data_IF_258414157515
#
_entry.id   IF_258414157515
#
_cell.length_a   1.000
_cell.length_b   1.000
_cell.length_c   1.000
_cell.angle_alpha   90.00
_cell.angle_beta   90.00
_cell.angle_gamma   90.00
#
_symmetry.space_group_name_H-M   'P 1'
#
loop_
_entity.id
_entity.type
_entity.pdbx_description
1 polymer ?
#
# COMPACT_ATOMS: atom_id res chain seq x y z
N UNK A 1 -3.66 -12.58 8.65
CA UNK A 1 -4.72 -12.85 7.92
C UNK A 1 -5.60 -11.39 8.12
N UNK A 2 -5.89 -10.59 8.95
CA UNK A 2 -6.74 -9.43 8.87
C UNK A 2 -6.28 -8.55 7.51
N UNK A 3 -4.74 -8.09 7.63
CA UNK A 3 -4.26 -7.07 6.46
C UNK A 3 -4.80 -7.57 5.16
N UNK A 4 -4.96 -9.11 4.33
CA UNK A 4 -5.54 -9.25 3.05
C UNK A 4 -6.77 -8.82 3.21
N UNK A 5 -7.39 -8.36 4.04
CA UNK A 5 -9.29 -8.28 3.95
C UNK A 5 -9.51 -6.95 3.54
N UNK A 6 -8.56 -5.88 4.12
CA UNK A 6 -8.40 -4.46 3.57
C UNK A 6 -7.94 -3.89 2.70
N UNK A 7 -7.26 -4.37 1.53
CA UNK A 7 -7.83 -4.00 0.44
C UNK A 7 -8.57 -4.62 -0.66
N UNK A 8 -9.59 -5.13 0.03
CA UNK A 8 -10.70 -5.57 -0.68
C UNK A 8 -11.82 -5.15 0.08
N UNK A 9 -12.05 -3.69 -0.48
CA UNK A 9 -13.50 -2.82 -0.72
C UNK A 9 -14.03 -3.48 -2.25
N UNK A 10 -14.93 -4.85 -1.06
CA UNK A 10 -15.84 -5.20 -2.62
C UNK A 10 -17.13 -5.00 -2.64
N UNK A 11 -17.08 -4.22 -4.09
CA UNK A 11 -18.37 -3.75 -4.23
C UNK A 11 -19.53 -4.77 -5.00
N UNK A 12 -19.96 -5.39 -4.14
CA UNK A 12 -20.66 -6.89 -4.89
C UNK A 12 -21.67 -6.38 -5.99
N UNK A 13 -21.78 -6.72 -7.38
CA UNK A 13 -22.72 -6.72 -8.38
C UNK A 13 -21.93 -7.88 -9.12
N UNK A 14 -22.97 -9.32 -9.39
CA UNK A 14 -22.99 -10.36 -9.78
C UNK A 14 -23.42 -10.07 -11.53
N UNK A 15 -22.41 -9.91 -12.16
CA UNK A 15 -22.96 -9.73 -13.71
C UNK A 15 -21.63 -10.90 -14.22
N UNK A 16 -22.35 -11.71 -15.32
CA UNK A 16 -20.82 -11.81 -15.85
C UNK A 16 -20.87 -11.09 -17.37
N UNK A 17 -19.65 -10.69 -17.00
CA UNK A 17 -18.88 -9.52 -18.28
C UNK A 17 -18.92 -10.20 -19.96
N UNK A 18 -19.62 -9.67 -20.55
CA UNK A 18 -19.29 -10.26 -22.39
C UNK A 18 -17.61 -10.12 -22.28
N UNK A 19 -16.56 -10.74 -22.98
CA UNK A 19 -15.40 -10.87 -23.10
C UNK A 19 -14.91 -9.86 -23.96
N UNK A 20 -14.57 -8.67 -23.05
CA UNK A 20 -14.44 -7.17 -23.72
C UNK A 20 -13.26 -6.60 -23.56
N UNK A 21 -12.47 -6.22 -24.14
CA UNK A 21 -11.42 -5.18 -23.82
C UNK A 21 -10.70 -4.78 -22.47
N UNK A 22 -10.61 -4.50 -21.58
CA UNK A 22 -10.03 -3.70 -20.53
C UNK A 22 -10.14 -2.36 -21.12
N UNK A 23 -11.27 -1.81 -19.85
CA UNK A 23 -11.24 -0.52 -20.16
C UNK A 23 -11.04 0.43 -19.16
N UNK A 24 -9.93 1.42 -18.55
CA UNK A 24 -10.09 2.15 -17.59
C UNK A 24 -9.25 3.57 -17.78
N UNK A 25 -8.83 4.40 -17.27
CA UNK A 25 -8.41 5.75 -17.18
C UNK A 25 -7.55 6.16 -16.40
N UNK A 26 -6.71 7.55 -16.95
CA UNK A 26 -5.43 7.34 -15.89
C UNK A 26 -6.20 8.01 -14.39
N UNK A 27 -7.15 8.72 -14.28
CA UNK A 27 -8.19 8.94 -13.22
C UNK A 27 -8.23 7.86 -12.32
N UNK A 28 -8.79 6.92 -12.89
CA UNK A 28 -8.94 5.32 -11.94
C UNK A 28 -7.99 4.59 -11.83
N UNK A 29 -6.85 4.81 -11.96
CA UNK A 29 -5.50 4.34 -11.72
C UNK A 29 -4.60 5.40 -10.54
N UNK A 30 -5.02 4.66 -8.79
CA UNK A 30 -4.93 5.49 -7.55
C UNK A 30 -4.08 4.78 -6.75
N UNK A 31 -3.52 4.91 -5.96
CA UNK A 31 -2.89 4.58 -5.08
C UNK A 31 -4.17 4.53 -4.08
N UNK A 32 -4.24 2.98 -3.30
CA UNK A 32 -5.58 2.46 -3.01
C UNK A 32 -5.99 2.86 -1.38
N UNK A 33 -4.58 3.50 -0.71
CA UNK A 33 -4.68 3.97 0.58
C UNK A 33 -4.94 5.37 0.67
N UNK A 34 -4.14 6.44 -0.14
CA UNK A 34 -4.77 7.27 -0.13
C UNK A 34 -5.80 7.91 -1.42
N UNK A 35 -6.52 6.94 -1.82
CA UNK A 35 -7.61 6.95 -2.71
C UNK A 35 -7.47 8.53 -4.14
N UNK A 36 -6.49 8.57 -4.33
CA UNK A 36 -5.78 9.50 -5.14
C UNK A 36 -4.81 8.76 -6.64
N UNK A 37 -5.01 9.19 -7.88
CA UNK A 37 -4.06 9.30 -8.91
C UNK A 37 -2.62 9.88 -8.56
N UNK A 38 -1.66 9.21 -9.29
CA UNK A 38 -0.38 10.26 -9.28
C UNK A 38 0.71 10.02 -7.91
N UNK A 39 0.33 9.25 -7.24
CA UNK A 39 0.92 8.57 -5.54
C UNK A 39 1.36 7.33 -5.92
N UNK A 40 2.45 7.37 -6.63
CA UNK A 40 3.36 5.97 -7.02
C UNK A 40 4.55 5.71 -6.71
N UNK A 41 5.19 4.47 -6.06
CA UNK A 41 6.50 4.51 -6.23
C UNK A 41 6.98 2.78 -6.33
N UNK A 42 7.33 2.73 -6.68
CA UNK A 42 8.26 1.06 -6.30
C UNK A 42 7.67 0.44 -5.14
N UNK A 43 7.57 -0.80 -5.24
CA UNK A 43 7.34 -1.19 -3.99
C UNK A 43 5.89 -0.90 -2.99
N UNK A 44 5.09 -0.18 -3.93
CA UNK A 44 3.86 0.53 -3.02
C UNK A 44 2.79 -0.23 -3.68
N UNK A 45 1.43 -0.02 -3.73
CA UNK A 45 -0.07 -0.41 -3.76
C UNK A 45 -0.79 0.34 -4.73
N UNK A 46 -0.84 0.12 -5.99
CA UNK A 46 -1.55 0.66 -7.01
C UNK A 46 -2.87 -0.08 -7.05
N UNK A 47 -3.80 0.35 -7.55
CA UNK A 47 -5.79 0.04 -7.82
C UNK A 47 -5.47 0.77 -8.78
N UNK A 48 -6.16 -0.54 -10.08
CA UNK A 48 -6.55 -0.23 -11.37
C UNK A 48 -8.46 0.04 -11.00
N UNK A 49 -9.16 1.07 -11.23
CA UNK A 49 -10.63 0.83 -11.18
C UNK A 49 -11.24 0.88 -12.90
N UNK A 50 -12.32 0.52 -13.40
CA UNK A 50 -12.23 0.22 -14.64
C UNK A 50 -13.91 -0.85 -15.07
N UNK A 51 -13.73 -1.47 -16.41
CA UNK A 51 -14.33 -2.37 -16.81
C UNK A 51 -13.63 -3.60 -17.51
N UNK A 52 -14.37 -4.57 -17.50
CA UNK A 52 -14.02 -5.63 -18.07
C UNK A 52 -12.62 -6.15 -17.84
N UNK A 53 -11.78 -5.67 -16.49
CA UNK A 53 -10.75 -6.06 -16.30
C UNK A 53 -10.25 -7.46 -15.59
N UNK A 54 -11.40 -8.22 -15.28
CA UNK A 54 -11.02 -9.31 -15.35
C UNK A 54 -12.44 -10.37 -15.59
N UNK A 55 -12.63 -11.44 -15.36
CA UNK A 55 -13.84 -12.49 -15.72
C UNK A 55 -14.42 -12.87 -14.73
N UNK A 56 -13.29 -12.70 -13.53
CA UNK A 56 -13.72 -13.51 -12.01
C UNK A 56 -13.17 -12.61 -10.94
N UNK A 57 -13.93 -12.37 -9.72
CA UNK A 57 -13.29 -11.91 -8.62
C UNK A 57 -12.54 -12.71 -7.73
N UNK A 58 -11.42 -12.62 -7.75
CA UNK A 58 -10.47 -13.31 -6.74
C UNK A 58 -9.28 -12.23 -5.75
N UNK A 59 -8.67 -12.73 -4.40
CA UNK A 59 -8.14 -12.20 -3.91
C UNK A 59 -7.09 -13.53 -4.25
N UNK A 60 -5.53 -12.72 -3.77
CA UNK A 60 -4.11 -13.35 -3.52
C UNK A 60 -4.41 -14.34 -2.31
N UNK A 61 -4.23 -15.87 -2.40
CA UNK A 61 -4.22 -16.53 -1.35
C UNK A 61 -2.67 -17.23 -1.38
N UNK A 62 -2.21 -17.88 -0.25
CA UNK A 62 -1.00 -19.06 -0.35
C UNK A 62 -1.14 -19.56 -0.91
N UNK A 63 -2.24 -20.34 -1.74
CA UNK A 63 -1.67 -21.14 -2.64
C UNK A 63 -1.60 -20.73 -4.06
N UNK A 64 -1.46 -19.13 -4.16
CA UNK A 64 -0.66 -18.55 -4.76
C UNK A 64 0.95 -18.19 -5.24
N UNK A 65 0.95 -18.25 -3.95
CA UNK A 65 2.31 -18.69 -3.46
C UNK A 65 3.69 -19.53 -3.89
N UNK A 66 4.42 -19.42 -4.79
CA UNK A 66 5.08 -20.94 -5.07
C UNK A 66 6.46 -20.53 -4.78
N UNK A 67 7.19 -21.18 -3.38
CA UNK A 67 8.46 -21.20 -3.09
C UNK A 67 8.67 -20.09 -1.96
N UNK A 68 8.00 -18.93 -1.91
CA UNK A 68 7.90 -17.68 -1.35
C UNK A 68 7.98 -16.43 -2.56
N UNK A 69 7.50 -17.09 -4.08
CA UNK A 69 7.20 -16.46 -4.75
C UNK A 69 6.08 -15.32 -4.82
N UNK A 70 6.12 -14.12 -5.20
CA UNK A 70 4.70 -13.36 -5.41
C UNK A 70 3.98 -13.91 -6.76
N UNK A 71 2.77 -14.32 -6.95
CA UNK A 71 2.58 -13.93 -7.91
C UNK A 71 2.46 -12.45 -9.30
N UNK A 72 2.45 -12.72 -10.22
CA UNK A 72 2.04 -12.51 -11.27
C UNK A 72 1.14 -11.97 -12.38
N UNK A 73 0.23 -13.17 -12.21
CA UNK A 73 -0.99 -13.72 -12.80
C UNK A 73 -1.62 -14.74 -11.05
N UNK A 74 -2.54 -14.06 -11.05
CA UNK A 74 -3.73 -15.32 -9.72
C UNK A 74 -3.90 -16.51 -10.47
N UNK A 75 -3.78 -17.47 -9.97
CA UNK A 75 -4.46 -19.03 -10.87
C UNK A 75 -5.65 -18.42 -11.10
N UNK A 76 -6.06 -18.96 -12.92
CA UNK A 76 -7.02 -19.04 -13.30
C UNK A 76 -7.62 -17.55 -13.63
N UNK A 77 -6.85 -16.83 -13.45
CA UNK A 77 -7.56 -15.20 -13.75
C UNK A 77 -7.09 -14.83 -15.35
N UNK A 78 -6.25 -15.32 -15.77
CA UNK A 78 -5.16 -14.86 -16.88
C UNK A 78 -4.98 -13.41 -16.80
N UNK A 79 -5.35 -12.75 -15.74
CA UNK A 79 -5.05 -11.12 -15.43
C UNK A 79 -3.48 -10.68 -15.41
N UNK A 80 -2.92 -9.71 -16.16
CA UNK A 80 -1.15 -9.06 -15.89
C UNK A 80 -1.83 -8.06 -15.71
N UNK A 81 -0.83 -7.29 -14.94
CA UNK A 81 -0.70 -5.57 -14.88
C UNK A 81 1.07 -5.37 -15.34
N UNK A 82 1.44 -5.03 -16.35
CA UNK A 82 2.63 -4.22 -17.12
C UNK A 82 2.99 -3.02 -15.86
N UNK A 83 3.81 -2.72 -16.08
CA UNK A 83 4.96 -1.47 -15.45
C UNK A 83 5.92 -1.36 -16.38
N UNK A 84 5.88 -0.13 -17.28
CA UNK A 84 6.91 -0.22 -17.94
C UNK A 84 7.65 -1.66 -18.61
N UNK A 85 6.65 -2.02 -19.18
CA UNK A 85 6.88 -3.50 -19.27
C UNK A 85 7.48 -4.49 -18.54
N UNK A 86 7.52 -4.42 -16.83
CA UNK A 86 7.60 -5.27 -15.96
C UNK A 86 6.38 -5.72 -15.02
N UNK A 87 6.18 -7.25 -15.09
CA UNK A 87 5.02 -7.64 -14.33
C UNK A 87 5.09 -6.97 -12.68
N UNK A 88 3.47 -6.62 -12.57
CA UNK A 88 3.50 -6.29 -11.36
C UNK A 88 2.93 -7.35 -10.59
N UNK A 89 3.01 -7.12 -9.37
CA UNK A 89 2.37 -8.56 -8.11
C UNK A 89 0.87 -8.14 -8.04
N UNK A 90 -0.01 -9.30 -8.54
CA UNK A 90 -1.32 -9.08 -8.34
C UNK A 90 -1.99 -9.47 -7.06
N UNK A 91 -2.74 -8.77 -6.26
CA UNK A 91 -3.02 -8.97 -5.19
C UNK A 91 -4.22 -9.48 -5.06
N UNK A 92 -4.87 -8.88 -6.09
CA UNK A 92 -6.98 -8.68 -6.23
C UNK A 92 -7.17 -8.75 -7.34
N UNK A 93 -8.08 -9.64 -8.03
CA UNK A 93 -8.78 -9.09 -9.64
C UNK A 93 -10.68 -9.04 -9.56
N UNK A 94 -11.26 -8.42 -9.99
CA UNK A 94 -12.29 -8.43 -10.49
C UNK A 94 -13.14 -7.25 -12.08
N UNK A 95 -13.86 -7.92 -12.31
CA UNK A 95 -14.28 -7.28 -13.57
C UNK A 95 -14.04 -5.83 -13.11
N UNK A 96 -14.01 -5.09 -11.92
CA UNK A 96 -13.78 -3.68 -12.08
C UNK A 96 -12.88 -2.93 -10.69
N UNK A 97 -12.06 -4.47 -10.40
CA UNK A 97 -10.67 -3.34 -9.90
C UNK A 97 -10.11 -4.65 -10.19
N UNK A 98 -8.07 -4.20 -10.08
CA UNK A 98 -7.70 -4.84 -9.85
C UNK A 98 -6.31 -4.05 -8.99
N UNK A 99 -5.85 -4.64 -8.26
CA UNK A 99 -4.31 -4.35 -7.18
C UNK A 99 -3.89 -5.09 -7.02
N UNK A 100 -2.39 -4.12 -7.70
CA UNK A 100 -1.49 -4.56 -7.78
C UNK A 100 -0.15 -4.00 -7.19
N UNK A 101 1.06 -4.99 -6.59
CA UNK A 101 2.10 -4.23 -5.93
C UNK A 101 2.86 -3.45 -6.94
N UNK A 102 3.39 -2.72 -7.36
CA UNK A 102 4.65 -2.54 -8.15
C UNK A 102 5.43 -2.80 -7.71
N UNK A 103 6.18 -3.12 -9.13
CA UNK A 103 7.61 -3.80 -8.67
C UNK A 103 8.83 -3.29 -8.19
N UNK A 104 9.59 -3.89 -7.18
CA UNK A 104 10.18 -3.46 -6.28
C UNK A 104 11.73 -2.57 -7.23
N UNK A 105 12.03 -3.25 -8.81
CA UNK A 105 13.11 -3.31 -9.59
C UNK A 105 13.03 -1.73 -10.63
N UNK A 106 11.78 -1.69 -10.25
CA UNK A 106 11.33 -0.04 -11.16
C UNK A 106 12.28 1.27 -10.57
N UNK A 107 12.27 1.82 -11.23
CA UNK A 107 12.92 3.43 -10.94
C UNK A 107 11.93 4.53 -11.06
N UNK A 108 12.15 5.54 -10.20
CA UNK A 108 11.28 6.69 -10.18
C UNK A 108 11.72 7.42 -11.31
N UNK A 109 10.62 8.29 -12.17
CA UNK A 109 10.00 8.67 -13.00
C UNK A 109 9.20 7.99 -13.99
N UNK A 110 9.11 8.89 -15.44
CA UNK A 110 8.16 8.77 -16.07
C UNK A 110 7.79 7.33 -16.48
N UNK A 111 6.59 6.81 -16.36
CA UNK A 111 5.99 5.09 -16.74
C UNK A 111 4.93 4.87 -17.42
N UNK A 112 4.88 3.79 -17.60
CA UNK A 112 3.22 3.07 -18.20
C UNK A 112 3.11 2.22 -17.36
N UNK A 113 1.77 2.22 -17.51
CA UNK A 113 1.03 1.19 -16.78
C UNK A 113 0.11 0.58 -18.27
N UNK A 114 -0.26 -0.60 -17.97
CA UNK A 114 -0.89 -1.48 -19.01
C UNK A 114 -1.32 -2.64 -18.32
N UNK A 115 -2.79 -3.13 -17.94
CA UNK A 115 -3.45 -4.62 -18.01
C UNK A 115 -4.11 -4.93 -19.19
N UNK A 116 -3.89 -6.12 -18.78
CA UNK A 116 -3.89 -7.15 -19.95
C UNK A 116 -4.97 -8.03 -19.32
N UNK A 117 -6.10 -8.53 -19.62
CA UNK A 117 -7.30 -9.81 -19.30
C UNK A 117 -6.60 -10.74 -20.49
N UNK A 118 -7.07 -11.50 -20.38
CA UNK A 118 -6.67 -13.37 -21.41
C UNK A 118 -5.93 -12.26 -22.65
N UNK A 119 -5.29 -12.02 -22.43
CA UNK A 119 -4.46 -11.49 -23.82
C UNK A 119 -4.99 -10.17 -24.61
N UNK A 120 -6.19 -9.32 -24.12
CA UNK A 120 -6.88 -8.93 -24.51
C UNK A 120 -6.58 -7.41 -23.70
N UNK A 121 -5.37 -6.67 -24.55
CA UNK A 121 -4.79 -5.55 -23.69
C UNK A 121 -5.77 -4.13 -23.51
N UNK A 122 -5.52 -3.45 -22.47
CA UNK A 122 -6.37 -2.50 -22.25
C UNK A 122 -5.64 -1.39 -22.70
N UNK A 123 -6.19 0.07 -22.09
CA UNK A 123 -5.41 1.12 -23.09
C UNK A 123 -3.59 1.16 -21.90
N UNK A 124 -2.75 1.54 -22.33
CA UNK A 124 -1.55 2.21 -22.08
C UNK A 124 -2.16 3.50 -21.20
N UNK A 125 -1.22 3.45 -19.84
CA UNK A 125 -1.75 4.64 -19.30
C UNK A 125 -0.07 5.50 -18.96
N UNK A 126 0.35 6.71 -19.21
CA UNK A 126 1.28 7.21 -19.02
C UNK A 126 0.99 7.59 -16.91
N UNK A 127 2.18 7.45 -16.41
CA UNK A 127 2.17 7.40 -14.87
C UNK A 127 3.57 8.15 -14.49
N UNK A 128 4.02 8.87 -13.33
CA UNK A 128 5.14 8.98 -12.76
C UNK A 128 5.33 8.63 -11.71
N UNK A 129 6.64 7.68 -11.29
CA UNK A 129 7.03 6.73 -10.38
C UNK A 129 7.66 7.77 -9.37
N UNK A 130 7.45 8.48 -8.35
CA UNK A 130 8.47 9.04 -7.35
C UNK A 130 9.25 7.52 -6.78
N UNK A 131 10.57 8.22 -5.90
CA UNK A 131 11.12 7.39 -5.50
C UNK A 131 9.99 6.97 -3.93
N UNK A 132 9.41 7.62 -3.49
CA UNK A 132 8.73 7.35 -2.08
C UNK A 132 7.21 8.13 -2.43
N UNK A 133 6.06 7.18 -2.06
CA UNK A 133 5.06 7.68 -1.81
C UNK A 133 4.34 7.19 -0.69
N UNK A 134 4.58 7.75 0.63
CA UNK A 134 3.97 7.46 1.88
C UNK A 134 2.26 7.78 1.83
N UNK A 135 1.84 6.21 2.23
CA UNK A 135 0.59 6.24 2.67
C UNK A 135 -0.05 5.45 3.39
N UNK A 136 -0.71 6.01 4.54
CA UNK A 136 -0.95 5.14 6.15
C UNK A 136 -2.51 4.72 5.62
N UNK A 137 -2.38 3.51 5.87
CA UNK A 137 -3.36 2.51 5.92
C UNK A 137 -4.27 2.89 7.03
N UNK A 138 -5.75 2.92 6.65
CA UNK A 138 -7.10 3.20 7.56
C UNK A 138 -8.00 1.90 7.69
N UNK A 139 -8.34 2.60 8.95
CA UNK A 139 -9.51 1.37 9.37
C UNK A 139 -10.81 1.34 9.07
N UNK A 140 -11.23 2.50 9.25
CA UNK A 140 -12.76 3.18 8.79
C UNK A 140 -12.35 4.74 9.15
N UNK A 141 -13.08 5.17 8.30
CA UNK A 141 -13.15 6.96 8.04
C UNK A 141 -11.63 7.49 8.24
N UNK A 142 -11.57 8.13 9.16
CA UNK A 142 -10.33 9.00 9.18
C UNK A 142 -9.33 8.40 10.48
N UNK A 143 -9.55 7.04 10.46
CA UNK A 143 -8.76 6.71 11.90
C UNK A 143 -7.72 5.81 11.18
N UNK A 144 -6.09 6.00 11.40
CA UNK A 144 -5.37 5.26 10.87
C UNK A 144 -5.24 3.89 11.23
N UNK A 145 -4.80 2.79 10.63
CA UNK A 145 -4.34 1.11 11.17
C UNK A 145 -3.10 1.88 11.85
N UNK A 146 -3.70 1.65 13.28
CA UNK A 146 -2.46 0.84 14.38
C UNK A 146 -2.96 0.16 14.91
N UNK A 147 -1.75 -0.18 15.88
CA UNK A 147 -1.80 -1.31 16.61
C UNK A 147 -1.04 -1.30 18.01
N UNK A 148 -1.74 -1.40 19.10
CA UNK A 148 -0.82 -1.61 20.44
C UNK A 148 0.48 -2.80 20.12
N UNK A 149 1.11 -3.15 21.54
CA UNK A 149 2.07 -4.11 21.21
C UNK A 149 1.83 -5.15 21.79
N UNK A 150 0.33 -5.71 21.86
CA UNK A 150 -0.13 -6.75 22.30
C UNK A 150 -1.19 -7.19 20.67
N UNK A 151 -0.89 -6.76 20.04
CA UNK A 151 -1.73 -6.70 18.74
C UNK A 151 -3.41 -6.02 18.62
N UNK A 152 -3.83 -5.44 19.73
CA UNK A 152 -4.92 -5.36 19.62
C UNK A 152 -5.39 -3.48 18.62
N UNK A 153 -6.13 -2.82 17.84
CA UNK A 153 -6.09 -1.72 17.46
C UNK A 153 -6.44 -0.86 18.17
N UNK A 154 -5.67 -0.24 17.73
CA UNK A 154 -6.17 1.59 18.21
C UNK A 154 -6.58 2.22 17.34
N UNK A 155 -8.10 2.54 18.15
CA UNK A 155 -9.61 2.91 18.12
C UNK A 155 -9.80 3.90 18.89
N UNK A 156 -10.80 4.65 18.79
CA UNK A 156 -11.58 6.15 19.72
C UNK A 156 -11.96 5.24 20.82
N UNK A 157 -12.05 3.85 20.98
CA UNK A 157 -12.24 3.23 22.02
C UNK A 157 -11.36 2.64 22.71
N UNK A 158 -10.02 2.56 22.31
CA UNK A 158 -8.97 1.61 22.52
C UNK A 158 -7.85 2.45 22.45
N UNK A 159 -7.78 3.86 22.80
CA UNK A 159 -6.57 4.78 22.43
C UNK A 159 -5.38 4.37 22.82
N UNK A 160 -4.59 4.75 22.10
CA UNK A 160 -3.17 4.97 22.52
C UNK A 160 -2.80 5.79 23.44
N UNK A 161 -1.91 5.55 24.42
CA UNK A 161 -1.48 6.36 25.37
C UNK A 161 0.08 6.95 25.60
N UNK A 162 0.04 8.27 25.87
CA UNK A 162 1.34 9.30 25.53
C UNK A 162 2.61 8.30 26.37
N UNK A 163 3.47 8.15 25.76
CA UNK A 163 4.84 7.28 26.37
C UNK A 163 4.83 5.89 25.90
N UNK A 164 3.59 5.47 25.11
CA UNK A 164 3.31 3.97 24.69
C UNK A 164 4.06 4.27 23.40
N UNK A 165 4.01 2.86 23.09
CA UNK A 165 4.95 2.52 21.91
C UNK A 165 3.58 1.87 20.79
N UNK A 166 3.09 2.35 19.76
CA UNK A 166 2.16 1.74 18.67
C UNK A 166 2.82 1.22 17.31
N UNK A 167 2.26 0.28 16.69
CA UNK A 167 2.67 0.08 15.19
C UNK A 167 1.57 0.76 14.25
N UNK A 168 2.19 1.79 13.42
CA UNK A 168 1.24 2.25 12.04
C UNK A 168 1.83 1.55 11.12
N UNK A 169 0.82 1.09 10.56
CA UNK A 169 0.98 0.68 8.59
C UNK A 169 0.99 1.29 7.91
N UNK A 170 1.96 1.31 6.90
CA UNK A 170 1.93 2.13 5.72
C UNK A 170 3.07 1.67 4.27
N UNK A 171 2.29 1.88 3.43
CA UNK A 171 2.73 1.75 1.95
C UNK A 171 3.88 3.31 1.38
N UNK A 172 4.56 3.01 0.67
CA UNK A 172 5.19 3.87 -0.63
C UNK A 172 6.70 4.30 0.40
N UNK A 173 6.80 3.83 1.70
CA UNK A 173 7.87 4.34 2.38
C UNK A 173 9.39 4.30 1.43
N UNK A 174 9.19 4.00 0.25
CA UNK A 174 10.69 3.85 -0.66
C UNK A 174 11.52 2.40 -0.60
N UNK A 175 12.97 2.38 -0.90
CA UNK A 175 14.05 1.08 -0.51
C UNK A 175 14.21 1.25 0.81
N UNK A 176 14.84 0.40 0.62
CA UNK A 176 15.40 -0.65 2.27
C UNK A 176 16.58 -1.26 2.35
N UNK A 177 16.87 -1.10 3.32
CA UNK A 177 18.44 -2.24 3.93
C UNK A 177 17.71 -3.07 5.07
N UNK A 178 18.41 -4.48 4.38
CA UNK A 178 19.15 -4.93 2.94
C UNK A 178 17.65 -4.75 1.91
N UNK A 179 18.26 -4.47 1.01
CA UNK A 179 17.06 -4.12 0.20
C UNK A 179 16.32 -5.31 -0.41
N UNK A 180 14.85 -5.10 -0.71
CA UNK A 180 13.65 -6.04 -0.98
C UNK A 180 14.02 -6.82 -2.46
N UNK A 181 13.78 -8.08 -2.06
CA UNK A 181 14.22 -9.00 -3.09
C UNK A 181 12.81 -8.95 -4.41
N UNK A 182 13.04 -8.78 -5.30
CA UNK A 182 11.79 -8.96 -6.34
C UNK A 182 11.42 -9.59 -6.74
N UNK A 183 9.59 -9.68 -6.49
CA UNK A 183 8.89 -10.60 -6.32
C UNK A 183 8.56 -11.51 -5.76
N UNK A 184 8.79 -11.44 -3.95
CA UNK A 184 9.45 -12.19 -3.16
C UNK A 184 8.84 -12.00 -1.76
N UNK A 185 8.15 -12.71 -1.36
CA UNK A 185 7.48 -12.30 0.01
C UNK A 185 8.99 -12.07 1.06
N UNK A 186 9.06 -10.96 1.89
CA UNK A 186 9.66 -10.76 3.02
C UNK A 186 9.92 -11.41 3.80
N UNK A 187 11.18 -12.24 4.59
CA UNK A 187 11.24 -13.66 5.32
C UNK A 187 11.67 -12.27 6.81
N UNK A 188 12.34 -11.18 6.54
CA UNK A 188 12.70 -10.68 7.66
C UNK A 188 12.78 -9.01 7.50
N UNK A 189 12.82 -8.43 8.48
CA UNK A 189 12.13 -6.51 8.71
C UNK A 189 14.00 -6.18 8.16
N UNK A 190 13.32 -5.10 7.43
CA UNK A 190 14.25 -4.26 6.85
C UNK A 190 14.02 -2.94 6.99
N UNK A 191 14.96 -2.01 7.09
CA UNK A 191 14.68 -0.89 7.95
C UNK A 191 14.67 -0.02 6.26
N UNK A 192 13.92 1.37 6.30
CA UNK A 192 13.88 2.05 5.05
C UNK A 192 15.43 2.72 4.96
N UNK A 193 15.90 2.93 3.71
CA UNK A 193 16.81 3.42 3.57
C UNK A 193 17.41 4.59 4.21
N UNK A 194 16.17 5.57 3.59
CA UNK A 194 16.25 7.00 3.72
C UNK A 194 15.46 7.48 5.70
N UNK A 195 16.11 6.44 6.44
CA UNK A 195 15.54 6.70 7.75
C UNK A 195 15.90 8.36 8.48
N UNK A 196 16.90 8.83 8.08
CA UNK A 196 17.51 9.99 8.59
C UNK A 196 16.40 11.59 8.34
N UNK A 197 15.95 11.11 7.41
CA UNK A 197 15.30 11.91 6.51
C UNK A 197 13.94 11.95 6.71
N UNK A 198 13.09 11.00 7.21
CA UNK A 198 12.31 10.28 7.90
C UNK A 198 11.74 10.84 8.85
N UNK A 199 10.28 11.48 8.43
CA UNK A 199 9.63 12.02 9.94
C UNK A 199 8.48 11.98 9.70
N UNK A 200 7.47 11.73 11.18
CA UNK A 200 5.93 11.67 11.49
C UNK A 200 5.61 13.07 11.94
N UNK A 201 4.79 13.49 11.81
CA UNK A 201 4.04 14.89 12.21
C UNK A 201 2.84 14.60 13.24
N UNK A 202 2.20 15.30 14.10
CA UNK A 202 1.17 14.99 14.56
C UNK A 202 0.63 16.80 14.63
N UNK A 203 -0.55 16.63 14.17
CA UNK A 203 -1.26 18.33 14.19
C UNK A 203 0.15 19.20 13.60
N UNK A 204 1.03 18.32 12.58
CA UNK A 204 1.95 19.62 11.45
C UNK A 204 2.50 19.99 12.58
N UNK A 205 3.34 19.20 13.86
CA UNK A 205 4.50 19.12 14.27
C UNK A 205 5.44 18.27 14.43
N UNK A 206 6.30 17.96 13.89
CA UNK A 206 7.65 17.10 14.08
C UNK A 206 7.69 16.65 15.05
N UNK A 207 7.29 14.96 15.11
CA UNK A 207 7.90 14.26 16.64
C UNK A 207 9.65 14.05 16.81
N UNK A 208 10.09 13.84 17.93
CA UNK A 208 11.42 13.85 18.23
C UNK A 208 12.04 12.48 16.86
N UNK A 209 12.65 12.31 16.22
CA UNK A 209 13.22 11.54 16.08
C UNK A 209 13.61 10.17 16.44
N UNK A 210 13.62 10.06 18.26
CA UNK A 210 14.56 9.37 19.14
C UNK A 210 12.44 8.67 19.20
N UNK A 211 11.63 9.03 18.80
CA UNK A 211 10.12 8.40 19.26
C UNK A 211 10.09 7.83 18.10
N UNK A 212 10.67 7.72 16.93
CA UNK A 212 10.80 6.38 15.53
C UNK A 212 11.61 5.52 15.69
N UNK A 213 11.04 4.71 16.41
CA UNK A 213 11.77 3.19 17.14
C UNK A 213 12.17 2.51 15.77
N UNK A 214 11.09 2.44 14.70
CA UNK A 214 11.16 1.77 13.58
C UNK A 214 10.60 2.34 12.58
N UNK A 215 11.36 2.28 11.51
CA UNK A 215 10.18 2.40 10.44
C UNK A 215 11.00 1.18 8.95
N UNK A 216 10.49 0.60 8.22
CA UNK A 216 10.25 -0.55 7.71
C UNK A 216 9.62 -1.72 7.08
N UNK A 217 9.88 -2.17 6.30
CA UNK A 217 9.40 -3.96 5.45
C UNK A 217 8.56 -4.68 6.93
N UNK A 218 7.47 -4.63 7.31
CA UNK A 218 6.40 -5.31 8.29
C UNK A 218 6.44 -7.07 7.29
N UNK A 219 7.44 -8.18 7.78
CA UNK A 219 7.36 -9.37 7.10
C UNK A 219 6.00 -9.84 7.50
N UNK A 220 5.34 -10.69 6.68
CA UNK A 220 5.66 -11.52 5.61
C UNK A 220 4.92 -10.38 4.39
N UNK A 221 4.86 -9.25 4.28
CA UNK A 221 3.71 -8.82 3.37
C UNK A 221 4.69 -7.56 2.92
N UNK A 222 4.96 -8.09 1.76
CA UNK A 222 5.57 -7.01 0.45
C UNK A 222 5.05 -6.04 0.36
N UNK A 223 5.44 -4.81 -0.07
CA UNK A 223 4.77 -3.36 0.25
C UNK A 223 4.14 -2.83 1.04
N UNK A 224 4.00 -3.77 2.25
CA UNK A 224 3.70 -3.33 3.83
C UNK A 224 4.72 -3.16 4.70
N UNK A 225 4.62 -1.61 5.12
CA UNK A 225 5.81 -0.83 5.76
C UNK A 225 4.99 -0.89 7.19
N UNK A 226 6.09 -1.02 8.28
CA UNK A 226 4.93 -0.76 9.89
C UNK A 226 6.48 0.25 10.26
N UNK A 227 5.24 1.22 11.18
CA UNK A 227 6.54 2.21 11.62
C UNK A 227 5.94 1.95 13.41
N UNK A 228 7.09 1.96 14.25
CA UNK A 228 6.97 2.14 15.23
C UNK A 228 7.31 3.52 15.93
N UNK A 229 6.10 3.65 16.62
CA UNK A 229 6.53 5.37 17.31
C UNK A 229 6.07 4.99 18.73
N UNK A 230 6.70 6.09 19.61
CA UNK A 230 6.39 6.18 20.82
C UNK A 230 5.99 7.16 20.60
N UNK A 231 4.60 7.20 21.53
CA UNK A 231 3.79 8.78 20.90
C UNK A 231 4.45 9.48 22.74
N UNK A 232 4.52 10.93 22.16
CA UNK A 232 5.58 11.87 22.67
C UNK A 232 4.60 12.24 23.96
N UNK A 233 4.74 12.39 25.54
CA UNK A 233 4.77 12.73 26.35
C UNK A 233 3.65 14.15 26.24
N UNK A 234 3.84 14.84 25.71
CA UNK A 234 3.00 16.06 25.11
C UNK A 234 2.62 16.11 23.66
N UNK A 235 2.14 14.86 23.56
CA UNK A 235 1.59 14.66 22.20
C UNK A 235 -0.28 14.87 22.60
N UNK A 236 -1.18 15.52 21.61
CA UNK A 236 -1.96 16.03 21.57
C UNK A 236 -3.18 15.06 21.66
N UNK A 237 -4.93 15.27 22.22
CA UNK A 237 -5.31 14.51 21.88
C UNK A 237 -5.77 14.02 20.79
N UNK A 238 -5.88 12.71 20.03
CA UNK A 238 -6.69 12.40 18.68
C UNK A 238 -6.27 13.54 17.18
N UNK A 239 -4.77 13.26 17.35
CA UNK A 239 -4.05 14.44 16.32
C UNK A 239 -3.94 14.03 15.19
N UNK A 240 -4.01 14.29 14.11
CA UNK A 240 -3.87 14.20 12.48
C UNK A 240 -2.65 14.00 12.25
N UNK A 241 -2.76 12.75 11.93
CA UNK A 241 -1.06 12.08 11.81
C UNK A 241 -0.28 12.22 10.06
N UNK A 242 0.45 12.79 9.43
CA UNK A 242 1.52 12.36 8.40
C UNK A 242 2.53 11.59 8.67
N UNK A 243 3.11 11.04 7.96
CA UNK A 243 4.44 10.83 7.84
C UNK A 243 4.88 10.86 6.17
N UNK A 244 6.46 11.01 6.33
CA UNK A 244 7.10 10.60 4.99
C UNK A 244 8.34 11.69 5.29
N UNK A 245 8.68 11.89 3.86
CA UNK A 245 9.93 12.93 4.04
C UNK A 245 9.95 13.91 3.38
N UNK A 246 10.88 15.22 2.86
CA UNK A 246 10.87 16.59 2.99
C UNK A 246 9.75 16.87 1.04
N UNK A 247 10.47 16.06 0.43
CA UNK A 247 9.66 16.25 -0.98
C UNK A 247 8.29 15.27 -1.21
N UNK A 248 8.03 14.44 -0.28
CA UNK A 248 6.59 13.96 -0.73
C UNK A 248 6.45 13.30 0.93
N UNK A 249 5.18 13.89 1.04
CA UNK A 249 4.58 13.60 3.22
C UNK A 249 3.30 12.55 2.37
N UNK A 250 2.77 11.26 3.46
CA UNK A 250 1.22 11.38 3.22
C UNK A 250 0.14 12.41 2.73
N UNK A 251 -0.88 12.01 2.74
CA UNK A 251 -2.22 13.11 2.45
C UNK A 251 -2.43 13.55 4.14
N UNK A 252 -3.05 14.61 4.29
CA UNK A 252 -3.65 15.08 5.52
C UNK A 252 -4.85 13.75 5.46
N UNK A 253 -5.47 14.67 6.83
CA UNK A 253 -6.97 13.56 7.15
C UNK A 253 -7.07 12.37 7.92
N UNK A 254 -5.72 11.67 7.99
CA UNK A 254 -5.81 10.73 8.46
C UNK A 254 -5.39 11.09 10.56
N UNK A 255 -6.11 10.30 11.47
CA UNK A 255 -6.50 10.34 12.99
C UNK A 255 -5.60 9.46 13.55
N UNK A 256 -5.18 9.83 14.84
CA UNK A 256 -4.13 8.82 15.56
C UNK A 256 -4.60 8.74 16.89
N UNK A 257 -5.80 8.00 17.51
CA UNK A 257 -6.74 7.96 18.61
C UNK A 257 -5.75 8.09 19.81
N UNK A 258 -5.19 9.29 20.46
CA UNK A 258 -4.46 9.35 21.70
C UNK A 258 -5.04 9.78 22.68
N UNK A 259 -5.01 9.72 24.27
CA UNK A 259 -5.54 9.83 25.39
C UNK A 259 -4.03 10.28 26.21
#
# INVERSE_FOLDING_TARGET
MLLIAILVFASFLMGGADPGTPAYAAETVVNPIAGVAGMYAPNSFITIYGNQLSYVTRAMSPDDLRAGMLPTVLIGTGVRVLINHVPANVYYVSPKQVNVLAPVSLVAGPATIQLINDGLAGPVINIVLDTVAPAMFQLGGATVLAAHLDGTLVSPDAPARRGEVVVIYATGLGPTVPPAVPNRVPDAAAWIDRRTDFAIWLNDVPVPVSSILYAGISPPYAGLFQINLRIPDDAPADPGIRCGFPENMSLPGGILPIR
#
